data_IF_547816786914
#
_entry.id   IF_547816786914
#
_cell.length_a   1.000
_cell.length_b   1.000
_cell.length_c   1.000
_cell.angle_alpha   90.00
_cell.angle_beta   90.00
_cell.angle_gamma   90.00
#
_symmetry.space_group_name_H-M   'P 1'
#
loop_
_entity.id
_entity.type
_entity.pdbx_description
1 polymer ?
#
# COMPACT_ATOMS: atom_id res chain seq x y z
N UNK A 1 27.76 -3.85 17.65
CA UNK A 1 26.51 -3.62 16.77
C UNK A 1 26.83 -4.05 15.30
N UNK A 2 27.06 -4.41 14.49
CA UNK A 2 27.50 -5.62 13.50
C UNK A 2 26.75 -6.85 13.59
N UNK A 3 27.12 -7.48 14.56
CA UNK A 3 26.64 -8.59 14.71
C UNK A 3 24.68 -8.82 15.25
N UNK A 4 24.39 -7.42 15.78
CA UNK A 4 23.26 -7.41 16.48
C UNK A 4 22.44 -7.05 15.21
N UNK A 5 23.05 -6.80 14.14
CA UNK A 5 21.87 -5.91 13.01
C UNK A 5 22.32 -6.71 11.82
N UNK A 6 22.55 -8.30 12.03
CA UNK A 6 22.78 -9.14 11.44
C UNK A 6 22.00 -10.55 10.85
N UNK A 7 20.55 -10.04 12.37
CA UNK A 7 19.15 -10.22 12.35
C UNK A 7 18.66 -9.73 11.60
N UNK A 8 17.30 -10.23 10.30
CA UNK A 8 16.58 -9.83 9.72
C UNK A 8 15.25 -9.37 10.54
N UNK A 9 14.83 -9.77 11.55
CA UNK A 9 13.91 -9.23 12.73
C UNK A 9 14.01 -8.00 13.33
N UNK A 10 15.52 -8.19 13.81
CA UNK A 10 16.89 -6.65 14.64
C UNK A 10 16.53 -5.81 13.63
N UNK A 11 16.71 -6.31 12.35
CA UNK A 11 17.18 -4.56 11.49
C UNK A 11 15.87 -4.38 11.03
N UNK A 12 14.66 -5.02 10.82
CA UNK A 12 13.24 -4.67 10.72
C UNK A 12 12.55 -3.96 12.06
N UNK A 13 12.95 -4.18 13.08
CA UNK A 13 12.73 -3.66 14.28
C UNK A 13 12.87 -1.84 14.62
N UNK A 14 14.56 -1.76 14.09
CA UNK A 14 15.18 -0.67 14.04
C UNK A 14 14.26 0.10 13.04
N UNK A 15 14.20 -0.49 11.90
CA UNK A 15 13.70 0.38 10.85
C UNK A 15 12.20 0.96 10.82
N UNK A 16 11.34 0.00 12.08
CA UNK A 16 10.23 0.48 12.40
C UNK A 16 10.60 2.27 13.22
N UNK A 17 11.53 1.96 14.26
CA UNK A 17 11.31 2.63 15.08
C UNK A 17 12.65 3.74 14.84
N UNK A 18 13.10 3.78 13.34
CA UNK A 18 13.52 5.04 12.47
C UNK A 18 12.92 6.29 12.84
N UNK A 19 11.35 6.09 12.41
CA UNK A 19 10.63 6.62 12.16
C UNK A 19 9.49 7.14 13.30
N UNK A 20 9.71 5.80 14.09
CA UNK A 20 8.54 5.96 15.63
C UNK A 20 8.69 5.39 16.42
N UNK A 21 7.84 5.87 17.30
CA UNK A 21 8.51 4.85 18.97
C UNK A 21 7.22 3.95 18.74
N UNK A 22 7.39 2.96 19.31
CA UNK A 22 6.56 1.40 19.10
C UNK A 22 6.33 0.86 21.09
N UNK A 23 5.11 0.69 21.15
CA UNK A 23 5.23 -0.86 22.22
C UNK A 23 6.04 -1.92 21.72
N UNK A 24 6.66 -2.93 22.35
CA UNK A 24 6.98 -4.00 22.32
C UNK A 24 5.44 -5.12 20.97
N UNK A 25 4.31 -5.00 22.13
CA UNK A 25 3.25 -5.48 21.60
C UNK A 25 2.69 -5.16 20.33
N UNK A 26 2.63 -3.66 19.97
CA UNK A 26 2.89 -3.12 18.70
C UNK A 26 3.76 -3.59 17.59
N UNK A 27 4.61 -3.72 17.56
CA UNK A 27 5.87 -3.96 16.96
C UNK A 27 5.62 -5.64 16.56
N UNK A 28 5.74 -6.29 17.46
CA UNK A 28 5.22 -7.62 17.42
C UNK A 28 3.73 -8.14 16.56
N UNK A 29 2.79 -7.49 16.55
CA UNK A 29 1.75 -7.49 15.57
C UNK A 29 2.14 -7.00 14.14
N UNK A 30 3.04 -5.62 14.14
CA UNK A 30 3.64 -5.54 12.75
C UNK A 30 4.21 -6.51 12.40
N UNK A 31 5.40 -7.09 12.43
CA UNK A 31 6.39 -8.02 12.05
C UNK A 31 5.82 -9.86 12.03
N UNK A 32 4.29 -9.70 12.74
CA UNK A 32 3.89 -10.67 12.49
C UNK A 32 4.65 -11.78 13.78
N UNK A 33 5.21 -11.15 14.53
CA UNK A 33 5.69 -12.32 15.18
C UNK A 33 5.62 -12.44 16.90
N UNK A 34 5.70 -13.78 17.41
CA UNK A 34 5.92 -13.65 18.78
C UNK A 34 6.17 -12.87 19.72
N UNK A 35 5.52 -12.49 20.79
CA UNK A 35 5.87 -11.26 22.15
C UNK A 35 6.87 -11.61 22.50
N UNK A 36 7.47 -12.95 22.77
CA UNK A 36 8.34 -13.47 23.42
C UNK A 36 9.81 -12.97 22.58
N UNK A 37 9.59 -13.22 21.62
CA UNK A 37 10.43 -13.17 20.28
C UNK A 37 10.57 -11.74 20.18
N UNK A 38 10.43 -10.73 20.06
CA UNK A 38 10.20 -9.64 20.23
C UNK A 38 11.09 -8.93 21.17
N UNK A 39 10.46 -9.62 22.28
CA UNK A 39 10.69 -9.02 23.75
C UNK A 39 12.32 -9.24 23.77
N UNK A 40 12.75 -10.99 23.11
CA UNK A 40 14.16 -11.20 23.18
C UNK A 40 15.15 -9.89 22.27
N UNK A 41 14.97 -9.74 20.71
CA UNK A 41 15.49 -9.04 20.24
C UNK A 41 15.68 -7.70 20.56
N UNK A 42 14.56 -6.97 21.31
CA UNK A 42 14.32 -5.88 22.15
C UNK A 42 15.77 -5.62 22.90
N UNK A 43 15.67 -6.64 23.68
CA UNK A 43 16.14 -6.82 24.22
C UNK A 43 18.25 -6.68 24.38
N UNK A 44 18.21 -7.48 23.12
CA UNK A 44 19.81 -7.75 22.59
C UNK A 44 19.93 -6.22 21.65
N UNK A 45 18.68 -5.38 21.23
CA UNK A 45 19.42 -3.91 20.76
C UNK A 45 19.40 -2.85 22.13
N UNK A 46 18.81 -3.11 22.97
CA UNK A 46 18.89 -2.14 24.18
C UNK A 46 20.07 -2.76 24.44
N UNK A 47 20.92 -3.80 24.94
CA UNK A 47 22.73 -4.46 25.57
C UNK A 47 23.62 -3.64 25.12
N UNK A 48 22.53 -3.58 23.56
CA UNK A 48 23.91 -3.07 22.67
C UNK A 48 24.31 -1.70 22.27
N UNK A 49 23.20 -0.59 23.08
CA UNK A 49 23.37 0.95 23.28
C UNK A 49 22.04 1.45 22.25
N UNK A 50 21.74 0.03 21.43
CA UNK A 50 20.72 0.82 20.32
C UNK A 50 19.15 1.82 20.71
N UNK A 51 18.76 0.83 21.50
CA UNK A 51 17.28 1.49 21.96
C UNK A 51 17.38 1.55 23.54
N UNK A 52 16.37 2.78 23.84
CA UNK A 52 15.74 3.18 24.82
C UNK A 52 14.32 2.28 25.09
N UNK A 53 14.39 2.62 26.45
CA UNK A 53 12.39 2.50 26.75
C UNK A 53 12.20 3.82 27.52
N UNK A 54 11.03 4.10 27.48
CA UNK A 54 10.06 5.39 28.20
C UNK A 54 8.78 4.45 28.49
N UNK A 55 8.68 4.81 29.72
CA UNK A 55 7.01 5.03 30.08
C UNK A 55 6.24 6.18 29.46
N UNK A 56 5.04 5.54 29.50
CA UNK A 56 4.00 6.09 28.92
C UNK A 56 3.85 7.31 29.69
N UNK A 57 3.50 8.78 29.51
CA UNK A 57 3.44 9.93 30.05
C UNK A 57 1.59 9.93 30.81
N UNK A 58 1.00 9.51 30.22
CA UNK A 58 -0.18 9.22 30.92
C UNK A 58 -0.57 8.38 31.76
N UNK A 59 -1.08 7.05 31.54
CA UNK A 59 -1.45 6.28 33.12
C UNK A 59 -0.35 5.41 33.66
N UNK A 60 1.07 5.54 32.81
CA UNK A 60 2.66 4.50 32.68
C UNK A 60 2.06 3.49 32.73
N UNK A 61 0.88 2.63 32.18
CA UNK A 61 1.05 1.29 31.94
C UNK A 61 1.39 1.09 30.81
N UNK A 62 2.00 1.96 29.71
CA UNK A 62 2.45 1.46 29.23
C UNK A 62 4.14 1.49 28.61
N UNK A 63 5.17 0.70 28.15
CA UNK A 63 6.42 0.73 27.87
C UNK A 63 6.44 0.73 26.31
N UNK A 64 7.39 2.32 25.93
CA UNK A 64 7.44 2.21 24.04
C UNK A 64 9.02 2.35 24.33
N UNK A 65 9.41 2.14 23.08
CA UNK A 65 10.69 1.76 22.85
C UNK A 65 11.26 2.66 21.93
N UNK A 66 12.01 3.51 21.77
CA UNK A 66 12.87 4.44 21.16
C UNK A 66 14.24 4.25 20.46
N UNK A 67 14.98 4.39 19.17
CA UNK A 67 15.98 4.28 18.82
C UNK A 67 16.60 5.28 19.95
N UNK A 68 18.14 5.32 19.87
CA UNK A 68 18.90 6.39 20.69
C UNK A 68 19.52 7.39 19.64
N UNK A 69 19.57 8.70 19.62
CA UNK A 69 19.58 8.86 18.33
C UNK A 69 21.09 9.41 17.76
N UNK A 70 22.06 9.07 18.46
CA UNK A 70 23.45 8.81 18.19
C UNK A 70 23.79 7.23 17.90
N UNK A 71 23.22 6.33 17.64
CA UNK A 71 23.64 5.17 17.83
C UNK A 71 23.42 4.31 16.13
N UNK A 72 23.19 5.73 15.47
CA UNK A 72 22.86 4.93 14.02
C UNK A 72 23.30 6.07 12.80
N UNK A 73 24.34 6.94 13.67
CA UNK A 73 24.64 8.11 12.49
C UNK A 73 24.80 7.64 11.38
N UNK A 74 24.28 8.14 9.88
CA UNK A 74 24.41 7.75 8.54
C UNK A 74 23.66 6.81 7.97
N UNK A 75 22.58 6.60 8.73
CA UNK A 75 21.68 5.63 8.54
C UNK A 75 20.52 6.51 8.47
N UNK A 76 20.42 7.20 6.99
CA UNK A 76 19.38 8.06 6.83
C UNK A 76 17.69 7.44 6.38
N UNK A 77 16.67 7.28 6.72
CA UNK A 77 15.53 6.13 6.47
C UNK A 77 15.91 7.01 4.34
N UNK A 78 15.25 5.70 3.58
CA UNK A 78 15.39 6.63 2.16
C UNK A 78 13.70 6.97 2.44
N UNK A 79 13.27 8.00 1.13
CA UNK A 79 12.04 7.87 0.83
C UNK A 79 10.96 7.15 0.69
N UNK A 80 10.41 6.72 1.15
CA UNK A 80 9.88 4.83 1.54
C UNK A 80 8.11 5.54 1.36
N UNK A 81 7.42 6.67 1.84
CA UNK A 81 6.39 7.00 2.14
C UNK A 81 5.51 8.36 1.30
N UNK A 82 4.69 8.31 0.70
CA UNK A 82 3.78 9.20 0.06
C UNK A 82 2.87 9.83 0.84
N UNK A 83 3.04 11.31 1.45
CA UNK A 83 1.86 11.53 2.17
C UNK A 83 1.25 12.83 1.10
N UNK A 84 -0.26 12.91 1.26
CA UNK A 84 -0.55 13.84 0.48
C UNK A 84 -0.95 14.87 1.44
N UNK A 85 -0.60 15.07 2.65
CA UNK A 85 -0.67 15.82 3.72
C UNK A 85 0.11 15.35 4.82
N UNK A 86 0.83 15.93 6.11
CA UNK A 86 1.07 15.41 7.18
C UNK A 86 0.06 16.12 8.29
N UNK A 87 -0.78 15.19 9.24
CA UNK A 87 -1.38 15.45 10.39
C UNK A 87 -0.64 15.39 11.43
N UNK A 88 -0.01 16.42 12.29
CA UNK A 88 0.23 16.53 13.48
C UNK A 88 -0.58 16.58 14.24
N UNK A 89 -0.45 15.30 15.00
CA UNK A 89 -1.68 15.16 16.32
C UNK A 89 -1.02 15.39 17.69
N UNK A 90 -1.65 16.36 18.73
CA UNK A 90 -1.75 15.88 19.89
C UNK A 90 -2.90 16.11 21.08
N UNK A 91 -2.95 15.98 22.54
CA UNK A 91 -4.40 15.96 22.93
C UNK A 91 -4.56 17.28 22.45
N UNK A 92 -4.13 18.34 23.43
CA UNK A 92 -4.70 19.45 23.40
C UNK A 92 -4.76 20.36 22.15
N UNK A 93 -3.74 19.98 21.41
CA UNK A 93 -3.48 21.04 19.99
C UNK A 93 -2.99 22.42 20.36
N UNK A 94 -2.23 22.20 21.36
CA UNK A 94 -1.65 23.88 21.93
C UNK A 94 -0.10 24.01 22.29
N UNK A 95 0.42 23.10 21.67
CA UNK A 95 2.33 22.93 21.84
C UNK A 95 2.71 22.10 21.08
N UNK A 96 2.65 20.81 21.32
CA UNK A 96 4.22 19.70 20.44
C UNK A 96 3.36 19.74 18.89
N UNK A 97 2.13 19.69 18.62
CA UNK A 97 1.60 19.41 17.48
C UNK A 97 1.97 20.84 16.26
N UNK A 98 2.01 22.19 16.93
CA UNK A 98 2.48 23.27 16.23
C UNK A 98 3.14 23.32 16.22
N UNK A 99 4.51 23.15 17.00
CA UNK A 99 5.70 22.87 17.00
C UNK A 99 6.43 22.23 16.08
N UNK A 100 6.27 20.90 15.63
CA UNK A 100 6.33 19.96 15.20
C UNK A 100 5.51 20.34 13.39
N UNK A 101 4.35 20.63 13.30
CA UNK A 101 4.20 21.28 11.86
C UNK A 101 5.01 22.81 11.68
N UNK A 102 5.39 23.59 12.32
CA UNK A 102 6.32 24.52 12.01
C UNK A 102 7.90 24.23 11.71
N UNK A 103 8.17 23.16 12.21
CA UNK A 103 9.28 22.43 11.76
C UNK A 103 9.28 21.35 10.50
N UNK A 104 8.17 20.74 10.47
CA UNK A 104 8.11 20.14 9.17
C UNK A 104 7.88 21.21 7.92
N UNK A 105 7.05 22.13 8.25
CA UNK A 105 7.39 23.15 7.38
C UNK A 105 8.96 23.44 6.23
N UNK A 106 9.53 24.02 7.05
CA UNK A 106 11.09 24.14 7.09
C UNK A 106 11.83 22.86 6.39
N UNK A 107 11.19 21.51 6.91
CA UNK A 107 12.38 20.65 6.37
C UNK A 107 11.60 19.82 5.12
N UNK A 108 10.55 19.85 4.82
CA UNK A 108 9.43 19.57 3.91
C UNK A 108 8.49 19.86 3.00
N UNK A 109 8.46 19.61 1.69
CA UNK A 109 7.33 20.79 0.89
C UNK A 109 6.19 19.76 1.13
N UNK A 110 6.00 18.37 1.73
CA UNK A 110 4.46 17.87 1.65
C UNK A 110 3.95 19.14 2.99
N UNK A 111 2.46 19.31 2.30
CA UNK A 111 1.78 20.02 3.09
C UNK A 111 1.61 19.44 4.48
N UNK A 112 1.98 20.33 6.10
CA UNK A 112 1.50 20.05 7.40
C UNK A 112 0.44 20.74 7.92
N UNK A 113 -0.44 20.20 8.79
CA UNK A 113 -1.62 20.41 9.48
C UNK A 113 -1.27 20.30 10.71
N UNK A 114 -2.19 20.94 11.98
CA UNK A 114 -1.65 20.22 13.36
C UNK A 114 -3.40 19.94 13.36
N UNK A 115 -3.55 19.14 14.95
CA UNK A 115 -4.86 19.22 15.37
C UNK A 115 -4.87 18.43 16.33
N UNK A 116 -5.63 18.64 17.28
CA UNK A 116 -6.20 18.07 18.46
C UNK A 116 -6.76 16.82 18.96
N UNK A 117 -6.78 15.39 19.88
CA UNK A 117 -8.32 14.82 20.09
C UNK A 117 -9.20 15.46 21.22
N UNK A 118 -8.41 16.74 21.91
CA UNK A 118 -9.36 17.10 23.12
C UNK A 118 -8.79 18.92 23.15
N UNK A 119 -8.84 19.64 21.79
CA UNK A 119 -8.49 21.29 21.44
C UNK A 119 -8.58 22.22 22.62
N UNK A 120 -7.59 22.52 23.28
CA UNK A 120 -7.59 23.91 23.84
C UNK A 120 -8.00 25.11 23.40
N UNK A 121 -8.22 25.96 24.14
CA UNK A 121 -8.80 27.31 23.84
C UNK A 121 -8.15 27.65 23.16
N UNK A 122 -6.54 27.91 22.92
CA UNK A 122 -5.13 28.83 22.47
C UNK A 122 -4.06 27.79 22.13
N UNK A 123 -3.42 28.59 21.28
CA UNK A 123 -2.06 27.80 21.73
C UNK A 123 -1.24 28.88 22.63
N UNK A 124 -0.17 27.38 23.53
CA UNK A 124 0.23 27.95 24.66
C UNK A 124 1.23 29.37 24.14
N UNK A 125 1.45 30.13 24.75
CA UNK A 125 2.30 32.06 24.37
C UNK A 125 3.92 30.78 24.35
N UNK A 126 4.72 30.34 25.01
CA UNK A 126 5.55 29.56 24.85
C UNK A 126 6.01 28.87 24.20
N UNK A 127 5.14 27.69 23.54
CA UNK A 127 4.79 27.70 22.73
C UNK A 127 4.93 28.21 20.97
N UNK A 128 5.00 29.23 21.00
CA UNK A 128 5.07 30.63 20.07
C UNK A 128 6.46 31.18 20.10
N UNK A 129 6.42 31.36 21.85
CA UNK A 129 7.88 32.53 21.89
C UNK A 129 8.89 31.19 21.37
N UNK A 130 9.06 30.30 21.92
CA UNK A 130 10.01 29.15 21.65
C UNK A 130 10.51 28.54 20.24
N UNK A 131 9.28 28.50 19.41
CA UNK A 131 9.30 28.70 18.24
C UNK A 131 10.31 30.46 17.28
N UNK A 132 9.68 31.17 17.69
CA UNK A 132 10.06 32.14 16.90
C UNK A 132 11.80 32.57 17.32
N UNK A 133 12.16 32.35 18.53
CA UNK A 133 13.34 31.97 18.55
C UNK A 133 14.26 31.11 17.82
N UNK A 134 13.60 30.52 17.31
CA UNK A 134 14.33 28.94 16.20
C UNK A 134 14.02 29.61 14.95
N UNK A 135 13.46 30.73 14.78
CA UNK A 135 13.23 31.27 12.87
C UNK A 135 11.70 30.20 12.75
N UNK A 136 11.07 29.49 13.41
CA UNK A 136 9.78 29.06 13.10
C UNK A 136 8.75 30.02 12.95
N UNK A 137 7.44 29.25 11.81
CA UNK A 137 6.47 30.28 11.59
C UNK A 137 5.45 29.59 12.10
N UNK A 138 4.57 29.91 13.22
CA UNK A 138 3.26 29.23 13.98
C UNK A 138 2.19 29.90 13.68
N UNK A 139 1.47 29.37 12.69
CA UNK A 139 0.15 30.39 12.40
C UNK A 139 -0.37 30.59 13.56
N UNK A 140 -0.99 31.81 13.95
CA UNK A 140 -1.87 31.85 15.26
C UNK A 140 -3.53 31.81 14.80
N UNK A 141 -3.91 30.59 14.32
CA UNK A 141 -5.29 29.50 14.22
C UNK A 141 -5.40 28.94 15.14
N UNK A 142 -6.60 28.98 15.57
CA UNK A 142 -6.86 28.26 17.57
C UNK A 142 -6.95 26.57 16.95
N UNK A 143 -6.90 25.92 17.91
CA UNK A 143 -6.29 24.95 18.25
C UNK A 143 -7.60 24.14 17.51
N UNK A 144 -7.28 22.82 16.55
CA UNK A 144 -8.70 22.52 16.17
C UNK A 144 -8.70 21.24 16.27
N UNK A 145 -10.33 20.57 16.41
CA UNK A 145 -10.43 18.95 16.57
C UNK A 145 -9.94 18.63 15.34
N UNK A 146 -9.47 17.25 15.79
CA UNK A 146 -8.92 15.94 14.82
C UNK A 146 -9.95 15.89 13.22
N UNK A 147 -11.32 15.36 14.10
CA UNK A 147 -12.35 14.83 13.13
C UNK A 147 -13.15 15.78 12.70
N UNK A 148 -12.85 17.37 12.55
CA UNK A 148 -13.12 18.30 11.62
C UNK A 148 -12.05 18.51 10.18
N UNK A 149 -10.51 17.95 10.71
CA UNK A 149 -10.06 18.69 9.84
C UNK A 149 -9.27 17.50 9.05
N UNK A 150 -9.48 16.24 9.53
CA UNK A 150 -8.53 14.89 9.09
C UNK A 150 -8.84 14.69 7.48
N UNK A 151 -8.38 14.50 6.81
CA UNK A 151 -8.70 13.73 5.68
C UNK A 151 -8.29 12.32 5.31
N UNK A 152 -9.16 11.37 4.37
CA UNK A 152 -8.53 9.84 4.25
C UNK A 152 -7.24 9.52 3.59
N UNK A 153 -6.52 10.78 3.02
CA UNK A 153 -4.95 10.27 2.91
C UNK A 153 -4.14 10.92 3.97
N UNK A 154 -4.62 11.68 4.74
CA UNK A 154 -3.47 12.03 5.98
C UNK A 154 -2.76 11.07 6.52
N UNK A 155 -1.01 11.59 6.65
CA UNK A 155 -0.62 10.66 7.80
C UNK A 155 -0.45 11.24 8.24
N UNK A 156 -0.87 10.86 9.66
CA UNK A 156 -1.15 11.10 10.90
C UNK A 156 0.19 11.04 11.61
N UNK A 157 0.81 11.78 12.45
CA UNK A 157 1.71 11.50 13.42
C UNK A 157 1.56 11.75 14.89
N UNK A 158 1.37 11.33 15.69
CA UNK A 158 0.62 11.22 17.10
C UNK A 158 2.10 11.79 17.38
N UNK A 159 1.82 13.20 18.19
CA UNK A 159 3.42 13.54 18.72
C UNK A 159 2.69 13.50 20.23
N UNK A 160 2.25 12.62 21.01
CA UNK A 160 1.79 12.26 22.41
C UNK A 160 1.15 11.04 22.63
N UNK A 161 1.01 10.24 23.70
CA UNK A 161 0.88 8.74 24.18
C UNK A 161 -0.81 9.03 24.20
N UNK A 162 -1.07 10.21 24.74
CA UNK A 162 -3.11 10.15 25.29
C UNK A 162 -3.70 10.46 23.48
N UNK A 163 -3.08 10.44 22.58
CA UNK A 163 -3.48 10.87 21.03
C UNK A 163 -3.52 9.76 20.41
N UNK A 164 -2.47 8.57 20.42
CA UNK A 164 -2.10 8.10 19.99
C UNK A 164 -3.02 6.60 20.32
N UNK A 165 -3.54 6.97 21.73
CA UNK A 165 -4.46 5.48 22.47
C UNK A 165 -5.49 6.26 21.64
N UNK A 166 -6.05 7.54 21.96
CA UNK A 166 -7.46 7.93 21.22
C UNK A 166 -7.78 7.76 19.37
N UNK A 167 -6.10 7.41 18.82
CA UNK A 167 -6.43 7.25 17.40
C UNK A 167 -6.10 5.74 17.48
N UNK A 168 -6.31 4.37 17.90
CA UNK A 168 -6.47 2.90 17.64
C UNK A 168 -7.37 2.71 16.64
N UNK A 169 -8.46 3.08 16.33
CA UNK A 169 -9.39 2.79 15.59
C UNK A 169 -9.49 3.45 14.19
N UNK A 170 -8.47 4.40 13.65
CA UNK A 170 -8.76 4.96 12.62
C UNK A 170 -7.77 4.51 11.63
N UNK A 171 -8.44 4.64 10.49
CA UNK A 171 -7.82 3.71 8.84
C UNK A 171 -6.79 4.56 8.54
N UNK A 172 -6.54 5.93 8.90
CA UNK A 172 -5.19 6.89 8.62
C UNK A 172 -4.07 6.08 8.72
N UNK A 173 -3.23 6.04 7.69
CA UNK A 173 -1.41 5.35 8.39
C UNK A 173 -1.03 6.45 9.32
N UNK A 174 -0.43 5.86 10.76
CA UNK A 174 0.07 6.57 12.03
C UNK A 174 1.04 6.34 12.08
N UNK A 175 1.85 7.19 12.60
CA UNK A 175 3.39 7.03 13.31
C UNK A 175 3.06 7.57 14.80
N UNK A 176 3.79 7.46 15.70
CA UNK A 176 3.72 7.98 17.35
C UNK A 176 5.21 8.27 17.69
N UNK A 177 5.47 9.49 18.06
CA UNK A 177 6.10 9.76 18.85
C UNK A 177 5.56 10.69 20.53
N UNK A 178 6.47 9.72 21.29
CA UNK A 178 6.27 9.83 22.55
C UNK A 178 7.39 11.02 23.04
N UNK A 179 6.32 12.15 22.62
CA UNK A 179 6.88 13.41 22.97
C UNK A 179 6.37 14.30 24.39
N UNK A 180 7.25 14.50 25.25
CA UNK A 180 7.21 14.93 26.37
C UNK A 180 6.29 16.15 26.87
N UNK A 181 4.91 15.99 27.48
CA UNK A 181 4.13 17.44 27.78
C UNK A 181 4.98 18.66 28.45
N UNK A 182 5.73 19.58 27.01
CA UNK A 182 5.96 20.43 27.75
C UNK A 182 5.11 21.58 28.71
N UNK A 183 4.06 21.72 28.72
CA UNK A 183 2.71 22.59 29.62
C UNK A 183 2.97 22.17 30.81
N UNK A 184 3.13 20.74 31.09
CA UNK A 184 3.44 20.11 32.79
C UNK A 184 4.19 20.55 33.87
N UNK A 185 5.10 20.84 32.99
CA UNK A 185 6.33 22.10 33.80
C UNK A 185 5.92 23.36 33.94
N UNK A 186 6.37 23.49 32.07
CA UNK A 186 5.69 25.21 32.02
C UNK A 186 6.95 26.13 32.02
N UNK A 187 7.97 25.82 31.47
CA UNK A 187 9.00 26.53 31.61
C UNK A 187 10.04 27.02 30.23
N UNK A 188 10.89 27.32 30.27
CA UNK A 188 11.60 27.67 28.67
C UNK A 188 12.38 26.17 28.22
N UNK A 189 13.29 25.64 29.76
CA UNK A 189 14.07 24.11 28.99
C UNK A 189 13.08 23.22 28.72
N UNK A 190 11.59 22.98 29.05
CA UNK A 190 10.75 21.93 28.94
C UNK A 190 10.30 22.39 27.45
N UNK A 191 9.65 23.65 27.12
CA UNK A 191 9.91 23.83 25.61
C UNK A 191 10.76 23.22 24.69
N UNK A 192 11.90 23.83 24.82
CA UNK A 192 13.11 23.95 24.16
C UNK A 192 13.74 22.15 23.93
N UNK A 193 13.42 21.68 25.43
CA UNK A 193 13.57 20.39 25.20
C UNK A 193 12.21 19.71 23.98
N UNK A 194 11.45 19.86 24.43
CA UNK A 194 10.23 19.22 23.27
C UNK A 194 10.54 19.97 21.58
N UNK A 195 11.09 20.87 21.91
CA UNK A 195 11.35 21.13 20.58
C UNK A 195 11.92 20.65 19.94
N UNK A 196 13.48 20.52 20.32
CA UNK A 196 14.61 19.58 19.79
C UNK A 196 14.74 17.84 19.89
N UNK A 197 13.48 17.46 20.69
CA UNK A 197 13.09 16.45 20.25
C UNK A 197 12.80 16.00 19.26
N UNK A 198 11.41 16.96 19.30
CA UNK A 198 10.40 16.95 17.36
C UNK A 198 11.20 17.30 15.85
N UNK A 199 12.33 18.45 16.65
CA UNK A 199 13.49 18.57 15.36
C UNK A 199 13.97 17.64 14.94
N UNK A 200 14.77 16.55 16.15
CA UNK A 200 15.69 15.23 15.68
C UNK A 200 14.33 14.38 15.13
N UNK A 201 13.33 14.42 15.34
CA UNK A 201 12.26 13.24 14.78
C UNK A 201 11.71 14.02 13.13
N UNK A 202 11.65 15.07 13.09
CA UNK A 202 11.33 15.70 11.99
C UNK A 202 12.53 15.59 11.03
N UNK A 203 13.43 15.97 11.59
CA UNK A 203 14.87 15.66 10.40
C UNK A 203 14.82 14.33 9.75
N UNK A 204 14.63 13.29 10.51
CA UNK A 204 14.60 11.74 10.47
C UNK A 204 13.11 11.25 9.27
N UNK A 205 12.23 11.59 9.72
CA UNK A 205 10.84 11.82 9.24
C UNK A 205 10.94 12.16 7.66
N UNK A 206 10.90 13.82 7.67
CA UNK A 206 11.18 14.64 6.16
C UNK A 206 11.57 14.05 5.09
N UNK A 207 12.89 13.32 5.43
CA UNK A 207 13.61 13.01 3.55
C UNK A 207 12.97 11.36 3.50
N UNK A 208 12.05 10.70 4.69
CA UNK A 208 11.34 9.54 4.14
C UNK A 208 10.03 9.41 3.74
N UNK A 209 9.71 11.12 3.77
CA UNK A 209 8.06 11.20 3.01
C UNK A 209 8.29 12.22 1.99
N UNK A 210 7.66 11.79 1.05
CA UNK A 210 7.42 12.67 -0.47
C UNK A 210 6.09 13.30 -0.49
N UNK A 211 5.99 14.48 -1.02
CA UNK A 211 4.62 15.07 -1.13
C UNK A 211 3.87 14.11 -2.62
N UNK A 212 3.09 13.37 -1.73
CA UNK A 212 1.79 12.97 -2.88
C UNK A 212 1.04 14.02 -3.10
N UNK A 213 1.27 15.11 -3.91
CA UNK A 213 0.04 15.85 -4.69
C UNK A 213 -1.09 15.44 -5.68
N UNK A 214 -2.05 15.50 -5.84
CA UNK A 214 -2.23 14.96 -7.08
C UNK A 214 -1.85 15.30 -8.40
N UNK A 215 -0.93 14.58 -9.13
CA UNK A 215 0.00 14.58 -10.14
C UNK A 215 1.36 15.26 -9.88
N UNK A 216 2.59 14.39 -10.47
CA UNK A 216 3.79 14.89 -11.42
C UNK A 216 4.70 15.12 -10.24
N UNK A 217 5.49 13.59 -10.07
CA UNK A 217 7.44 13.98 -11.16
C UNK A 217 7.99 12.87 -10.67
N UNK A 218 8.27 11.65 -11.45
CA UNK A 218 9.61 10.56 -11.82
C UNK A 218 10.61 10.13 -10.97
N UNK A 219 10.80 10.34 -10.10
CA UNK A 219 11.92 9.77 -9.18
C UNK A 219 11.91 9.14 -8.36
N UNK A 220 10.68 8.67 -7.31
CA UNK A 220 10.63 7.97 -6.12
C UNK A 220 10.23 6.06 -6.18
N UNK A 221 10.04 5.85 -7.19
CA UNK A 221 10.17 4.35 -7.66
C UNK A 221 11.28 3.50 -7.05
N UNK A 222 12.33 3.82 -6.18
CA UNK A 222 13.40 3.15 -5.67
C UNK A 222 13.25 2.66 -4.29
N UNK A 223 12.61 1.31 -4.63
CA UNK A 223 11.94 0.66 -3.11
C UNK A 223 13.17 -0.30 -2.22
N UNK A 224 13.61 -0.17 -0.74
CA UNK A 224 14.24 -0.59 -0.56
C UNK A 224 14.64 -2.47 -0.06
N UNK A 225 13.31 -2.70 -0.29
CA UNK A 225 13.06 -4.16 0.01
C UNK A 225 13.13 -5.18 -1.40
N UNK A 226 13.95 -4.35 -2.32
CA UNK A 226 14.07 -5.06 -3.72
C UNK A 226 15.74 -5.81 -3.91
N UNK A 227 15.69 -6.70 -4.17
CA UNK A 227 16.85 -7.43 -4.68
C UNK A 227 17.04 -6.51 -5.97
N UNK A 228 18.54 -6.42 -6.12
CA UNK A 228 19.66 -5.51 -7.09
C UNK A 228 19.08 -6.03 -8.62
N UNK A 229 18.44 -7.51 -8.28
CA UNK A 229 17.93 -8.36 -9.44
C UNK A 229 16.68 -7.78 -10.05
N UNK A 230 15.81 -7.60 -8.70
CA UNK A 230 14.19 -7.04 -9.06
C UNK A 230 14.22 -5.81 -9.63
N UNK A 231 14.85 -4.71 -8.72
CA UNK A 231 15.41 -3.80 -9.10
C UNK A 231 15.20 -3.34 -10.84
N UNK A 232 16.51 -3.93 -11.03
CA UNK A 232 16.90 -4.13 -12.42
C UNK A 232 16.20 -4.67 -13.54
N UNK A 233 15.23 -5.83 -13.05
CA UNK A 233 14.36 -6.63 -13.72
C UNK A 233 12.78 -5.20 -14.02
N UNK A 234 12.83 -5.09 -12.45
CA UNK A 234 11.62 -4.04 -12.72
C UNK A 234 11.94 -2.27 -13.54
N UNK A 235 12.73 -1.96 -13.75
CA UNK A 235 13.51 -1.25 -14.53
C UNK A 235 13.51 -1.21 -15.77
N UNK A 236 13.96 -2.76 -16.36
CA UNK A 236 14.04 -3.24 -17.61
C UNK A 236 12.56 -3.08 -18.24
N UNK A 237 11.35 -3.40 -17.12
CA UNK A 237 10.41 -3.88 -17.53
C UNK A 237 9.40 -2.52 -17.77
N UNK A 238 9.71 -1.46 -16.97
CA UNK A 238 9.79 0.08 -17.45
C UNK A 238 10.06 0.25 -18.70
N UNK A 239 11.45 0.35 -19.47
CA UNK A 239 11.89 0.25 -20.56
C UNK A 239 10.90 -0.39 -21.20
N UNK A 240 10.52 -1.63 -21.43
CA UNK A 240 10.21 -2.28 -22.38
C UNK A 240 8.41 -1.54 -22.37
N UNK A 241 7.84 -1.72 -21.45
CA UNK A 241 6.39 -0.70 -21.20
C UNK A 241 6.15 0.53 -21.69
N UNK A 242 7.21 1.35 -21.77
CA UNK A 242 7.24 2.72 -22.40
C UNK A 242 7.81 2.80 -23.78
N UNK A 243 8.68 1.66 -24.74
CA UNK A 243 8.09 1.74 -25.33
C UNK A 243 7.19 0.87 -26.42
N UNK A 244 6.35 0.17 -25.61
CA UNK A 244 4.87 -0.78 -26.27
C UNK A 244 4.01 0.73 -26.04
N UNK A 245 4.00 1.30 -25.03
CA UNK A 245 2.85 2.76 -25.04
C UNK A 245 3.54 4.17 -25.23
N UNK A 246 4.46 4.55 -26.56
CA UNK A 246 5.08 5.21 -26.68
C UNK A 246 4.35 6.35 -27.40
N UNK A 247 4.12 7.51 -27.53
CA UNK A 247 3.21 8.24 -27.80
C UNK A 247 1.71 8.35 -27.11
N UNK A 248 1.63 7.44 -25.98
CA UNK A 248 0.41 7.24 -25.66
C UNK A 248 0.44 7.58 -24.16
N UNK A 249 1.39 7.09 -23.26
CA UNK A 249 1.52 7.57 -22.33
C UNK A 249 3.47 7.92 -21.78
N UNK A 250 4.13 8.60 -20.38
CA UNK A 250 4.73 9.60 -20.56
C UNK A 250 5.56 8.33 -19.48
N UNK A 251 6.45 8.27 -18.83
CA UNK A 251 7.66 7.45 -17.99
C UNK A 251 6.76 7.65 -16.74
N UNK A 252 6.41 8.71 -16.24
CA UNK A 252 5.15 8.42 -14.84
C UNK A 252 4.48 7.52 -15.03
N UNK A 253 3.46 7.50 -16.04
CA UNK A 253 2.31 6.29 -15.84
C UNK A 253 2.50 5.08 -16.09
N UNK A 254 3.77 4.97 -16.77
CA UNK A 254 4.44 3.51 -16.95
C UNK A 254 4.70 2.64 -15.87
N UNK A 255 5.77 3.66 -15.24
CA UNK A 255 6.29 3.16 -13.95
C UNK A 255 5.25 3.23 -12.78
N UNK A 256 4.49 4.04 -12.52
CA UNK A 256 3.36 4.45 -11.47
C UNK A 256 2.58 2.59 -11.46
N UNK A 257 2.22 2.66 -12.77
CA UNK A 257 1.35 1.21 -12.90
C UNK A 257 2.15 -0.05 -12.99
N UNK A 258 3.34 0.25 -13.51
CA UNK A 258 3.98 -1.14 -12.94
C UNK A 258 4.26 -1.44 -11.66
N UNK A 259 4.68 -0.44 -10.71
CA UNK A 259 4.80 -0.93 -9.23
C UNK A 259 4.01 -1.03 -8.53
N UNK A 260 2.89 -0.10 -9.08
CA UNK A 260 1.52 -0.62 -8.37
C UNK A 260 0.68 -1.81 -8.17
N UNK A 261 1.32 -2.48 -9.63
CA UNK A 261 1.09 -3.35 -9.94
C UNK A 261 1.80 -4.91 -9.51
N UNK A 262 3.13 -4.07 -9.08
CA UNK A 262 4.18 -4.77 -7.70
C UNK A 262 3.58 -5.03 -6.86
N UNK A 263 3.42 -4.21 -6.25
CA UNK A 263 2.53 -4.13 -4.99
C UNK A 263 1.22 -4.89 -4.96
N UNK A 264 0.70 -5.48 -5.82
CA UNK A 264 -0.28 -6.21 -5.38
C UNK A 264 0.12 -7.99 -5.60
N UNK A 265 1.04 -7.83 -5.82
CA UNK A 265 1.55 -9.35 -5.72
C UNK A 265 2.57 -9.45 -4.83
N UNK A 266 3.01 -8.21 -4.53
CA UNK A 266 4.17 -7.95 -3.23
C UNK A 266 3.70 -8.74 -1.50
N UNK A 267 2.45 -8.42 -1.54
CA UNK A 267 1.65 -8.42 -0.59
C UNK A 267 1.48 -9.65 -0.13
N UNK A 268 1.29 -10.90 -1.09
CA UNK A 268 0.50 -12.02 -1.42
C UNK A 268 1.51 -13.53 -1.72
N UNK A 269 2.27 -13.31 -2.57
CA UNK A 269 2.70 -13.77 -3.21
C UNK A 269 3.85 -14.62 -2.62
N UNK A 270 4.06 -16.29 -2.72
CA UNK A 270 5.05 -17.02 -2.28
C UNK A 270 6.49 -17.11 -3.18
N UNK A 271 6.34 -16.28 -4.46
CA UNK A 271 7.16 -16.87 -5.92
C UNK A 271 7.76 -15.47 -6.09
N UNK A 272 8.89 -14.83 -5.30
CA UNK A 272 9.66 -13.93 -5.00
C UNK A 272 10.44 -13.52 -6.44
N UNK A 273 10.71 -14.42 -6.68
CA UNK A 273 11.89 -14.34 -7.65
C UNK A 273 11.14 -13.78 -9.25
N UNK A 274 9.58 -14.37 -9.65
CA UNK A 274 9.22 -14.04 -10.81
C UNK A 274 8.43 -12.47 -10.45
N UNK A 275 8.39 -11.85 -9.16
CA UNK A 275 7.00 -10.76 -9.04
C UNK A 275 7.55 -9.53 -10.57
N UNK A 276 8.61 -9.25 -10.71
CA UNK A 276 8.66 -8.20 -11.53
C UNK A 276 8.39 -8.66 -12.99
N UNK A 277 8.29 -10.22 -13.33
CA UNK A 277 7.74 -10.46 -14.75
C UNK A 277 6.19 -10.50 -14.68
N UNK A 278 5.39 -10.68 -13.57
CA UNK A 278 4.33 -10.71 -13.32
C UNK A 278 3.68 -8.96 -13.29
N UNK A 279 4.21 -8.35 -12.66
CA UNK A 279 3.93 -7.19 -12.40
C UNK A 279 3.97 -6.47 -13.78
N UNK A 280 4.88 -6.63 -14.70
CA UNK A 280 5.02 -5.99 -16.04
C UNK A 280 3.76 -6.43 -16.77
N UNK A 281 3.49 -8.18 -16.85
CA UNK A 281 2.29 -8.55 -17.38
C UNK A 281 0.18 -7.64 -17.12
N UNK A 282 1.05 -7.70 -15.72
CA UNK A 282 -0.27 -6.92 -15.28
C UNK A 282 -0.80 -5.45 -15.42
N UNK A 283 0.61 -4.75 -15.28
CA UNK A 283 0.51 -3.35 -15.36
C UNK A 283 0.43 -3.52 -17.04
N UNK A 284 1.29 -4.25 -17.86
CA UNK A 284 0.67 -4.17 -19.52
C UNK A 284 -0.86 -3.97 -19.67
N UNK A 285 -1.67 -5.17 -19.05
CA UNK A 285 -2.82 -5.09 -18.92
C UNK A 285 -3.75 -3.99 -18.66
N UNK A 286 -3.33 -3.48 -17.88
CA UNK A 286 -3.66 -2.33 -16.93
C UNK A 286 -3.79 -1.10 -17.75
N UNK A 287 -2.97 -0.39 -18.54
CA UNK A 287 -2.22 0.40 -19.45
C UNK A 287 -3.44 0.23 -20.48
N UNK A 288 -3.50 -1.00 -20.85
CA UNK A 288 -4.09 -0.81 -22.21
C UNK A 288 -5.93 -0.82 -22.05
N UNK A 289 -6.09 -1.27 -21.07
CA UNK A 289 -7.52 -1.31 -20.35
C UNK A 289 -7.62 0.46 -20.30
N UNK A 290 -6.71 1.36 -19.48
CA UNK A 290 -6.65 2.66 -19.41
C UNK A 290 -6.60 3.62 -20.69
N UNK A 291 -6.34 2.76 -21.44
CA UNK A 291 -5.96 3.26 -22.95
C UNK A 291 -7.16 3.38 -24.13
N UNK A 292 -7.88 2.21 -23.12
CA UNK A 292 -9.29 2.44 -24.10
C UNK A 292 -10.46 2.97 -23.60
N UNK A 293 -10.13 3.58 -22.01
CA UNK A 293 -11.15 4.15 -21.12
C UNK A 293 -10.90 5.75 -21.66
N UNK A 294 -9.75 6.20 -21.46
CA UNK A 294 -9.57 7.63 -21.92
C UNK A 294 -9.45 7.86 -23.56
N UNK A 295 -9.63 6.75 -24.56
CA UNK A 295 -9.87 6.79 -26.26
C UNK A 295 -8.46 6.83 -26.60
N UNK A 296 -7.50 6.81 -26.37
CA UNK A 296 -6.33 6.65 -26.56
C UNK A 296 -5.86 5.64 -27.84
N UNK A 297 -6.27 4.10 -27.32
CA UNK A 297 -5.98 2.82 -28.50
C UNK A 297 -7.23 2.56 -27.85
N UNK A 298 -8.20 2.14 -29.57
CA UNK A 298 -8.83 1.27 -29.22
C UNK A 298 -9.14 0.43 -30.62
N UNK A 299 -9.01 -1.09 -30.71
CA UNK A 299 -9.00 -1.46 -32.09
C UNK A 299 -10.18 -2.93 -32.28
N UNK A 300 -11.75 -2.18 -31.81
CA UNK A 300 -12.83 -2.29 -32.29
C UNK A 300 -13.24 -3.80 -31.56
N UNK A 301 -12.63 -4.85 -30.67
CA UNK A 301 -12.55 -5.63 -30.57
C UNK A 301 -13.69 -6.08 -28.67
N UNK A 302 -14.10 -6.50 -28.89
CA UNK A 302 -14.78 -7.13 -27.55
C UNK A 302 -14.14 -7.60 -26.95
N UNK A 303 -14.35 -7.00 -25.57
CA UNK A 303 -13.46 -7.16 -24.53
C UNK A 303 -14.41 -7.81 -23.16
N UNK A 304 -14.14 -8.80 -22.83
CA UNK A 304 -14.64 -9.82 -22.14
C UNK A 304 -13.86 -9.46 -20.37
N UNK A 305 -14.48 -9.30 -19.20
CA UNK A 305 -13.95 -9.48 -17.87
C UNK A 305 -14.60 -11.02 -17.35
N UNK A 306 -13.44 -11.82 -16.64
CA UNK A 306 -14.14 -12.91 -16.17
C UNK A 306 -13.92 -12.92 -14.18
N UNK A 307 -14.63 -12.67 -13.79
CA UNK A 307 -14.06 -12.39 -12.35
C UNK A 307 -14.72 -13.90 -11.69
N UNK A 308 -13.79 -14.20 -10.34
CA UNK A 308 -14.42 -15.19 -9.20
C UNK A 308 -13.73 -14.64 -7.48
N UNK A 309 -13.89 -15.50 -7.22
CA UNK A 309 -12.97 -15.13 -5.65
C UNK A 309 -11.84 -15.31 -5.63
N UNK A 310 -10.84 -16.18 -6.46
CA UNK A 310 -9.82 -16.27 -5.99
C UNK A 310 -8.87 -16.26 -7.39
N UNK A 311 -9.61 -16.02 -8.87
CA UNK A 311 -8.39 -15.81 -9.90
C UNK A 311 -8.27 -17.19 -9.64
N UNK A 312 -8.15 -18.73 -9.71
CA UNK A 312 -7.15 -19.57 -9.16
C UNK A 312 -8.29 -20.97 -10.32
N UNK A 313 -9.43 -20.57 -10.45
CA UNK A 313 -10.27 -21.59 -11.07
C UNK A 313 -11.38 -21.20 -11.94
N UNK A 314 -12.57 -20.96 -11.72
CA UNK A 314 -13.75 -20.67 -12.62
C UNK A 314 -13.24 -19.65 -13.84
N UNK A 315 -13.01 -18.05 -13.22
CA UNK A 315 -12.11 -17.12 -14.05
C UNK A 315 -10.84 -17.13 -14.76
N UNK A 316 -10.30 -18.36 -14.58
CA UNK A 316 -9.09 -18.62 -16.11
C UNK A 316 -9.37 -20.28 -16.78
N UNK A 317 -10.42 -20.82 -16.25
CA UNK A 317 -11.16 -21.77 -17.05
C UNK A 317 -11.29 -20.86 -18.58
N UNK A 318 -12.76 -19.97 -17.87
CA UNK A 318 -13.30 -18.88 -18.93
C UNK A 318 -12.08 -18.28 -19.29
N UNK A 319 -11.46 -17.82 -19.03
CA UNK A 319 -10.23 -17.12 -19.63
C UNK A 319 -9.71 -17.74 -21.24
N UNK A 320 -9.30 -19.08 -20.79
CA UNK A 320 -8.42 -19.73 -21.56
C UNK A 320 -9.60 -20.39 -22.74
N UNK A 321 -10.54 -20.69 -22.41
CA UNK A 321 -11.76 -20.56 -23.45
C UNK A 321 -12.27 -19.90 -24.24
N UNK A 322 -12.05 -18.91 -23.61
CA UNK A 322 -12.76 -18.02 -24.55
C UNK A 322 -10.93 -17.15 -25.20
N UNK A 323 -9.95 -17.41 -24.87
CA UNK A 323 -8.93 -16.88 -25.50
C UNK A 323 -8.71 -17.46 -26.82
N UNK A 324 -8.57 -19.10 -26.60
CA UNK A 324 -8.72 -19.71 -27.52
C UNK A 324 -9.68 -20.37 -28.55
N UNK A 325 -10.76 -19.80 -28.64
CA UNK A 325 -12.24 -19.97 -29.05
C UNK A 325 -12.41 -18.46 -29.54
N UNK A 326 -11.83 -17.39 -29.29
CA UNK A 326 -11.82 -16.04 -30.22
C UNK A 326 -10.56 -16.12 -30.89
N UNK A 327 -9.70 -16.47 -30.50
CA UNK A 327 -8.45 -15.91 -31.02
C UNK A 327 -8.48 -14.50 -31.32
N UNK A 328 -8.05 -13.52 -32.41
CA UNK A 328 -7.48 -12.67 -32.13
C UNK A 328 -8.75 -11.36 -32.38
N UNK A 329 -10.08 -12.28 -32.64
CA UNK A 329 -11.28 -11.39 -32.66
C UNK A 329 -11.90 -10.36 -31.44
N UNK A 330 -11.70 -11.18 -30.63
CA UNK A 330 -12.18 -10.85 -29.16
C UNK A 330 -11.00 -10.94 -28.14
N UNK A 331 -11.03 -10.09 -26.87
CA UNK A 331 -9.81 -10.45 -26.18
C UNK A 331 -11.22 -10.52 -24.74
N UNK A 332 -9.98 -11.29 -23.84
CA UNK A 332 -10.43 -11.75 -22.41
C UNK A 332 -9.76 -11.44 -21.54
N UNK A 333 -9.92 -10.60 -20.08
CA UNK A 333 -9.19 -10.67 -19.12
C UNK A 333 -9.62 -11.38 -17.76
N UNK A 334 -8.94 -11.49 -16.98
CA UNK A 334 -9.45 -12.08 -15.64
C UNK A 334 -9.33 -11.73 -14.58
N UNK A 335 -10.04 -11.74 -13.03
CA UNK A 335 -9.47 -10.95 -11.72
C UNK A 335 -9.96 -11.66 -11.01
N UNK A 336 -9.92 -11.18 -9.68
CA UNK A 336 -10.01 -12.39 -8.23
C UNK A 336 -10.72 -10.71 -7.34
N UNK A 337 -11.17 -11.08 -6.68
CA UNK A 337 -11.72 -10.47 -5.24
C UNK A 337 -10.88 -10.41 -4.05
N UNK A 338 -10.15 -12.10 -4.01
CA UNK A 338 -9.23 -12.21 -3.04
C UNK A 338 -8.22 -12.90 -3.66
N UNK A 339 -7.43 -12.90 -4.26
CA UNK A 339 -6.36 -13.48 -5.61
C UNK A 339 -5.91 -14.52 -4.61
N UNK A 340 -5.89 -15.99 -5.20
CA UNK A 340 -4.92 -16.86 -4.34
C UNK A 340 -3.56 -16.84 -5.04
N UNK A 341 -2.87 -18.00 -4.40
CA UNK A 341 -1.10 -17.81 -4.62
C UNK A 341 -1.17 -18.57 -5.97
N UNK A 342 -1.52 -19.44 -6.35
CA UNK A 342 -1.59 -19.88 -7.82
C UNK A 342 -2.45 -20.13 -8.75
N UNK A 343 -2.86 -20.46 -9.62
CA UNK A 343 -3.55 -21.38 -10.76
C UNK A 343 -4.17 -22.71 -9.84
N UNK A 344 -5.43 -23.24 -9.92
CA UNK A 344 -5.42 -24.85 -9.30
C UNK A 344 -4.43 -25.58 -10.31
N UNK A 345 -3.97 -26.50 -9.90
CA UNK A 345 -3.35 -27.05 -10.23
C UNK A 345 -4.31 -28.16 -11.45
N UNK A 346 -5.50 -28.85 -10.28
CA UNK A 346 -6.11 -29.69 -10.83
C UNK A 346 -7.08 -28.86 -12.51
N UNK A 347 -7.42 -27.35 -12.53
CA UNK A 347 -8.00 -26.80 -13.36
C UNK A 347 -7.03 -26.57 -14.27
N UNK A 348 -5.57 -26.87 -14.02
CA UNK A 348 -4.53 -26.70 -15.72
C UNK A 348 -4.74 -28.59 -15.64
N UNK A 349 -5.17 -29.86 -14.86
CA UNK A 349 -4.66 -30.36 -15.34
C UNK A 349 -6.01 -30.82 -16.36
N UNK A 350 -7.40 -30.33 -15.99
CA UNK A 350 -8.79 -30.40 -16.73
C UNK A 350 -8.78 -29.73 -18.36
N UNK A 351 -7.90 -28.39 -18.02
CA UNK A 351 -7.87 -27.51 -19.12
C UNK A 351 -6.73 -28.13 -20.36
N UNK A 352 -5.87 -28.97 -19.79
CA UNK A 352 -4.70 -29.50 -20.54
C UNK A 352 -5.38 -30.42 -21.50
N UNK A 353 -6.49 -31.27 -20.69
CA UNK A 353 -7.01 -32.23 -21.68
C UNK A 353 -8.41 -31.59 -22.74
N UNK A 354 -8.31 -30.20 -22.68
CA UNK A 354 -9.15 -29.84 -24.04
C UNK A 354 -7.78 -28.98 -24.91
N UNK A 355 -6.65 -29.71 -24.93
CA UNK A 355 -5.70 -28.85 -25.93
C UNK A 355 -5.43 -27.52 -25.42
N UNK A 356 -5.65 -27.02 -23.91
CA UNK A 356 -5.84 -25.26 -23.70
C UNK A 356 -4.89 -25.56 -22.57
N UNK A 357 -3.30 -24.37 -22.96
CA UNK A 357 -2.53 -24.57 -21.77
C UNK A 357 -2.61 -23.24 -21.40
N UNK A 358 -3.21 -22.97 -19.93
CA UNK A 358 -3.10 -22.11 -18.38
C UNK A 358 -1.78 -21.85 -17.77
N UNK A 359 -0.98 -23.04 -17.87
CA UNK A 359 -0.06 -23.12 -16.80
C UNK A 359 0.82 -21.26 -16.93
N UNK A 360 0.62 -20.65 -18.10
CA UNK A 360 1.13 -19.16 -18.33
C UNK A 360 0.24 -18.00 -17.09
N UNK A 361 -0.80 -18.62 -16.76
CA UNK A 361 -1.48 -17.74 -16.21
C UNK A 361 -1.44 -17.62 -14.84
N UNK A 362 -2.10 -16.21 -13.54
CA UNK A 362 -1.59 -15.93 -12.62
C UNK A 362 -3.12 -15.76 -11.78
N UNK A 363 -3.21 -15.75 -10.59
CA UNK A 363 -4.46 -15.26 -9.72
C UNK A 363 -3.93 -13.33 -9.81
N UNK A 364 -4.60 -12.58 -10.44
CA UNK A 364 -4.92 -11.23 -9.64
C UNK A 364 -5.84 -10.65 -9.45
N UNK A 365 -5.83 -9.36 -8.97
CA UNK A 365 -6.68 -8.66 -8.37
C UNK A 365 -7.82 -8.21 -9.61
N UNK A 366 -9.07 -7.49 -9.91
CA UNK A 366 -9.27 -6.41 -10.78
C UNK A 366 -9.66 -5.26 -10.13
N UNK A 367 -9.21 -4.42 -11.12
CA UNK A 367 -8.76 -3.13 -11.08
C UNK A 367 -9.63 -1.98 -11.68
N UNK A 368 -10.38 -1.12 -11.36
CA UNK A 368 -11.28 0.03 -12.00
C UNK A 368 -11.09 0.07 -13.25
N UNK A 369 -9.88 0.63 -13.93
CA UNK A 369 -9.85 0.56 -15.27
C UNK A 369 -9.96 -0.51 -16.08
N UNK A 370 -9.75 -1.88 -15.72
CA UNK A 370 -10.24 -3.24 -16.11
C UNK A 370 -11.59 -2.92 -16.23
N UNK A 371 -11.84 -3.07 -15.18
CA UNK A 371 -13.38 -3.22 -15.18
C UNK A 371 -14.61 -1.91 -16.08
N UNK A 372 -14.04 -1.02 -15.94
CA UNK A 372 -13.75 0.51 -17.03
C UNK A 372 -13.78 0.24 -19.05
N UNK A 373 -12.76 -0.34 -18.92
CA UNK A 373 -12.52 -1.15 -20.02
C UNK A 373 -12.98 -2.00 -20.74
N UNK A 374 -13.88 -2.64 -20.09
CA UNK A 374 -14.58 -4.05 -20.32
C UNK A 374 -15.93 -3.73 -20.97
N UNK A 375 -16.50 -4.54 -22.02
CA UNK A 375 -17.58 -3.75 -22.58
C UNK A 375 -18.65 -5.50 -21.89
N UNK A 376 -18.09 -6.01 -21.76
CA UNK A 376 -18.87 -8.00 -20.45
C UNK A 376 -18.32 -7.63 -19.30
N UNK A 377 -18.65 -7.61 -18.31
CA UNK A 377 -18.53 -8.24 -17.36
C UNK A 377 -19.03 -9.33 -16.53
N UNK A 378 -18.70 -10.40 -16.88
CA UNK A 378 -18.66 -12.10 -16.70
C UNK A 378 -18.12 -12.16 -14.74
N UNK A 379 -19.55 -12.07 -13.66
CA UNK A 379 -19.43 -12.57 -12.39
C UNK A 379 -19.31 -13.83 -11.88
N UNK A 380 -18.57 -14.78 -11.30
CA UNK A 380 -18.57 -16.07 -11.16
C UNK A 380 -18.59 -16.72 -9.71
N UNK A 381 -19.55 -16.15 -8.75
CA UNK A 381 -19.42 -16.30 -7.25
C UNK A 381 -18.83 -15.08 -6.32
N UNK A 382 -18.50 -14.31 -7.12
CA UNK A 382 -17.33 -13.08 -6.09
C UNK A 382 -18.29 -11.74 -5.69
N UNK A 383 -20.04 -12.74 -5.29
CA UNK A 383 -20.89 -11.82 -4.87
C UNK A 383 -20.92 -10.09 -5.20
N UNK A 384 -21.44 -9.67 -3.90
CA UNK A 384 -21.12 -7.72 -4.49
C UNK A 384 -19.81 -7.09 -4.03
N UNK A 385 -18.84 -7.81 -4.23
CA UNK A 385 -17.51 -7.44 -4.48
C UNK A 385 -17.15 -6.54 -5.52
N UNK A 386 -17.77 -6.95 -6.83
CA UNK A 386 -17.29 -6.17 -7.85
C UNK A 386 -18.55 -4.85 -7.79
N UNK A 387 -17.67 -3.78 -8.47
CA UNK A 387 -17.95 -2.68 -8.68
C UNK A 387 -18.78 -2.70 -9.61
N UNK A 388 -20.05 -2.01 -9.38
CA UNK A 388 -21.22 -1.91 -10.84
C UNK A 388 -20.80 -0.56 -11.77
N UNK A 389 -20.65 -0.47 -12.87
CA UNK A 389 -20.32 0.60 -13.32
C UNK A 389 -21.50 0.87 -14.45
N UNK A 390 -22.46 2.22 -14.51
CA UNK A 390 -23.36 2.00 -15.17
C UNK A 390 -23.10 1.93 -17.05
N UNK A 391 -23.94 1.61 -17.42
CA UNK A 391 -23.71 1.66 -19.22
C UNK A 391 -23.41 -0.03 -19.48
N UNK A 392 -22.85 -0.71 -18.54
CA UNK A 392 -21.76 -1.89 -19.28
C UNK A 392 -23.23 -3.62 -18.42
N UNK A 393 -22.71 -4.22 -19.70
CA UNK A 393 -23.12 -5.61 -19.38
C UNK A 393 -22.64 -6.41 -18.32
N UNK A 394 -23.58 -6.77 -17.49
CA UNK A 394 -22.71 -7.55 -16.14
C UNK A 394 -23.52 -9.13 -16.74
N UNK A 395 -22.99 -10.31 -16.25
CA UNK A 395 -24.03 -11.19 -16.62
C UNK A 395 -22.96 -12.24 -15.32
N UNK A 396 -23.86 -13.11 -14.51
CA UNK A 396 -23.76 -13.94 -13.21
C UNK A 396 -23.83 -15.25 -13.89
N UNK A 397 -22.64 -15.98 -13.53
CA UNK A 397 -22.79 -17.43 -14.13
C UNK A 397 -22.61 -18.05 -12.20
N UNK A 398 -23.80 -19.29 -12.72
CA UNK A 398 -22.98 -19.87 -11.29
C UNK A 398 -23.01 -21.28 -11.49
N UNK A 399 -21.73 -21.68 -10.86
CA UNK A 399 -20.66 -22.89 -11.00
C UNK A 399 -20.48 -22.93 -9.39
N UNK A 400 -20.56 -24.62 -9.18
CA UNK A 400 -20.31 -25.11 -8.38
C UNK A 400 -18.84 -24.71 -7.91
N UNK A 401 -17.97 -24.30 -6.87
CA UNK A 401 -16.65 -23.98 -6.20
C UNK A 401 -15.21 -25.10 -6.40
N UNK A 402 -14.71 -25.00 -7.40
CA UNK A 402 -13.21 -26.22 -8.19
C UNK A 402 -12.63 -25.98 -6.64
N UNK A 403 -12.67 -25.48 -5.40
CA UNK A 403 -11.63 -25.54 -4.34
C UNK A 403 -11.96 -26.46 -3.73
N UNK A 404 -10.10 -27.71 -3.79
CA UNK A 404 -9.83 -28.91 -3.11
C UNK A 404 -10.67 -29.85 -3.77
N UNK A 405 -11.09 -29.69 -4.84
CA UNK A 405 -11.78 -30.70 -5.81
C UNK A 405 -10.34 -31.64 -6.66
N UNK A 406 -10.71 -32.61 -6.87
CA UNK A 406 -9.84 -33.26 -7.97
C UNK A 406 -10.35 -33.27 -9.33
N UNK A 407 -9.58 -33.50 -10.08
CA UNK A 407 -9.67 -33.21 -12.06
C UNK A 407 -10.67 -33.92 -12.24
N UNK A 408 -11.57 -34.87 -11.97
CA UNK A 408 -12.73 -35.70 -12.28
C UNK A 408 -14.10 -34.78 -12.04
N UNK A 409 -13.96 -33.91 -10.88
CA UNK A 409 -14.97 -33.41 -10.14
C UNK A 409 -14.85 -31.69 -10.56
N UNK A 410 -13.59 -31.23 -11.28
CA UNK A 410 -13.83 -30.05 -12.04
C UNK A 410 -14.01 -29.91 -13.24
N UNK A 411 -14.48 -31.45 -14.26
CA UNK A 411 -14.31 -31.65 -15.41
C UNK A 411 -16.02 -31.20 -16.26
N UNK A 412 -16.91 -31.67 -15.20
CA UNK A 412 -18.36 -30.85 -15.07
C UNK A 412 -18.38 -29.54 -15.14
N UNK A 413 -17.66 -28.37 -14.47
CA UNK A 413 -17.58 -27.09 -13.84
C UNK A 413 -16.72 -26.63 -15.42
N UNK A 414 -15.69 -27.26 -15.87
CA UNK A 414 -15.03 -27.22 -17.02
C UNK A 414 -15.80 -27.27 -18.47
N UNK A 415 -16.15 -28.02 -18.38
CA UNK A 415 -17.15 -28.51 -19.69
C UNK A 415 -18.81 -27.44 -19.22
N UNK A 416 -19.20 -27.12 -18.58
CA UNK A 416 -20.25 -25.95 -17.94
C UNK A 416 -19.77 -24.68 -18.64
N UNK A 417 -18.73 -24.36 -17.92
CA UNK A 417 -17.55 -22.69 -18.46
C UNK A 417 -17.54 -22.68 -20.19
N UNK A 418 -17.24 -23.93 -20.86
CA UNK A 418 -16.90 -23.96 -22.46
C UNK A 418 -18.27 -23.80 -22.47
N UNK A 419 -19.39 -24.17 -23.03
CA UNK A 419 -20.51 -24.24 -23.04
C UNK A 419 -21.59 -22.25 -22.84
N UNK A 420 -20.99 -21.67 -22.14
CA UNK A 420 -21.24 -20.36 -21.76
C UNK A 420 -20.45 -19.39 -22.23
N UNK A 421 -18.81 -20.25 -22.29
CA UNK A 421 -17.97 -18.90 -23.31
C UNK A 421 -18.46 -19.41 -24.39
N UNK A 422 -18.90 -20.45 -25.19
CA UNK A 422 -19.75 -20.23 -26.79
C UNK A 422 -20.58 -19.32 -26.82
N UNK A 423 -21.90 -19.69 -26.09
CA UNK A 423 -22.84 -18.58 -25.78
C UNK A 423 -22.60 -17.22 -25.92
N UNK A 424 -21.33 -16.98 -24.71
CA UNK A 424 -21.26 -15.62 -25.17
C UNK A 424 -20.45 -14.77 -26.92
N UNK A 425 -19.86 -15.67 -27.03
CA UNK A 425 -19.35 -15.70 -27.86
C UNK A 425 -20.20 -15.55 -29.05
N UNK A 426 -21.17 -16.18 -29.49
CA UNK A 426 -21.96 -16.08 -30.06
C UNK A 426 -22.97 -14.89 -29.86
N UNK A 427 -23.42 -14.62 -28.82
CA UNK A 427 -24.12 -13.39 -28.75
C UNK A 427 -23.22 -12.26 -28.66
N UNK A 428 -21.79 -12.47 -28.82
CA UNK A 428 -20.76 -10.88 -29.19
C UNK A 428 -21.06 -11.28 -30.75
N UNK A 429 -21.22 -11.79 -31.76
CA UNK A 429 -21.16 -11.78 -32.59
C UNK A 429 -19.41 -12.52 -33.28
N UNK A 430 -18.68 -13.22 -32.72
CA UNK A 430 -18.03 -13.32 -32.33
C UNK A 430 -17.88 -14.78 -33.06
N UNK A 431 -16.70 -15.30 -34.05
CA UNK A 431 -16.77 -16.26 -34.77
C UNK A 431 -15.81 -17.20 -34.03
N UNK A 432 -15.97 -18.12 -33.37
CA UNK A 432 -15.52 -19.23 -33.36
C UNK A 432 -14.29 -19.93 -33.97
N UNK A 433 -13.02 -20.24 -33.80
CA UNK A 433 -11.82 -21.17 -34.24
C UNK A 433 -12.35 -22.66 -33.67
N UNK A 434 -12.26 -23.44 -35.02
CA UNK A 434 -12.70 -24.96 -35.12
C UNK A 434 -11.45 -25.29 -34.22
#
# INVERSE_FOLDING_TARGET
MHAALGDPSRLAIVDILLVADAAPGEIARRLDLPTNLVAHHLKVLQDCGLLRRIRSEGDRRRTYVRLVPDALLGLHPQPARTAARVMFVCTANSARSHLAAALWRRRSPVPAASAGTDPANRIHPRAIRVAHRHGLTVPEIPPVRLDDVLRPNDLIVAVCDNAHETLADHSNPRLHWAVPDPTRVDDDAAFEAALADLADRVDRLAPAITYGEVMTDVTAHRRPDLSMDQTTALHTAAVRLRNEFDGVYGAETIERFLHTSYDQFAAHSTVVHFLPLLAERFARQRLTALARVEGLRSDDRPIVLFLCVHNAGRSQMALGFFTHLAGDRAVAWSGGSDPGIEVNPAVVAAMAERGIDITGEYPKPWTEEVVAAADVVVTMGCGDACPVLPGKRYEDWSFDDPAGLGVADIRPIRDAVERRVRDLLDQLGVATRS
#
